data_IF_885879553954
#
_entry.id   IF_885879553954
#
_cell.length_a   1.000
_cell.length_b   1.000
_cell.length_c   1.000
_cell.angle_alpha   90.00
_cell.angle_beta   90.00
_cell.angle_gamma   90.00
#
_symmetry.space_group_name_H-M   'P 1'
#
loop_
_entity.id
_entity.type
_entity.pdbx_description
1 polymer ?
#
# COMPACT_ATOMS: atom_id res chain seq x y z
N UNK A 1 15.28 6.90 -24.44
CA UNK A 1 14.70 5.73 -25.36
C UNK A 1 14.73 4.84 -24.88
N UNK A 2 15.19 4.12 -23.39
CA UNK A 2 15.63 2.91 -22.61
C UNK A 2 14.54 2.50 -21.90
N UNK A 3 13.41 3.21 -21.44
CA UNK A 3 11.97 2.68 -20.86
C UNK A 3 10.95 2.57 -21.41
N UNK A 4 10.79 3.12 -22.69
CA UNK A 4 9.22 2.24 -23.28
C UNK A 4 9.61 0.73 -24.00
N UNK A 5 11.08 0.23 -23.69
CA UNK A 5 11.32 -1.07 -24.25
C UNK A 5 10.81 -2.43 -23.09
N UNK A 6 10.71 -1.84 -21.61
CA UNK A 6 10.23 -2.16 -20.12
C UNK A 6 8.46 -2.72 -20.54
N UNK A 7 7.94 -1.58 -21.01
CA UNK A 7 6.62 -2.28 -20.93
C UNK A 7 6.03 -2.86 -22.49
N UNK A 8 6.89 -2.77 -23.35
CA UNK A 8 6.24 -3.30 -24.60
C UNK A 8 6.52 -5.17 -24.09
N UNK A 9 8.11 -5.61 -23.19
CA UNK A 9 8.00 -6.66 -23.13
C UNK A 9 6.41 -7.22 -21.90
N UNK A 10 6.07 -6.81 -21.18
CA UNK A 10 5.15 -7.55 -20.12
C UNK A 10 3.88 -7.52 -20.88
N UNK A 11 3.61 -6.73 -22.19
CA UNK A 11 2.28 -6.69 -23.11
C UNK A 11 2.23 -8.36 -23.91
N UNK A 12 3.07 -8.86 -23.97
CA UNK A 12 3.34 -10.37 -24.95
C UNK A 12 2.99 -11.49 -24.06
N UNK A 13 2.74 -11.58 -22.27
CA UNK A 13 2.31 -12.65 -21.51
C UNK A 13 0.52 -12.93 -21.34
N UNK A 14 0.00 -12.43 -22.20
CA UNK A 14 -1.18 -12.14 -22.06
C UNK A 14 -2.29 -12.95 -23.39
N UNK A 15 -1.45 -14.10 -23.59
CA UNK A 15 -2.55 -14.22 -24.67
C UNK A 15 -2.72 -15.87 -25.14
N UNK A 16 -2.32 -16.37 -23.97
CA UNK A 16 -2.98 -17.46 -23.56
C UNK A 16 -4.14 -18.12 -23.47
N UNK A 17 -5.26 -17.44 -23.36
CA UNK A 17 -6.50 -17.88 -22.40
C UNK A 17 -7.12 -18.94 -23.14
N UNK A 18 -7.17 -20.17 -22.72
CA UNK A 18 -8.29 -21.02 -23.17
C UNK A 18 -9.51 -20.89 -22.87
N UNK A 19 -10.12 -20.82 -24.20
CA UNK A 19 -11.82 -20.74 -24.00
C UNK A 19 -12.26 -22.17 -23.82
N UNK A 20 -12.84 -21.73 -22.25
CA UNK A 20 -13.50 -22.82 -21.71
C UNK A 20 -14.84 -22.37 -21.78
N UNK A 21 -16.28 -23.12 -22.78
CA UNK A 21 -17.66 -22.85 -22.69
C UNK A 21 -17.94 -22.45 -21.21
N UNK A 22 -18.97 -21.11 -21.26
CA UNK A 22 -19.17 -20.47 -20.27
C UNK A 22 -20.66 -21.37 -20.08
N UNK A 23 -20.74 -22.24 -18.57
CA UNK A 23 -21.37 -21.76 -17.66
C UNK A 23 -21.32 -20.25 -17.05
N UNK A 24 -23.09 -19.75 -16.94
CA UNK A 24 -23.05 -18.02 -16.58
C UNK A 24 -22.17 -18.23 -14.71
N UNK A 25 -20.98 -17.31 -15.10
CA UNK A 25 -20.00 -17.44 -13.80
C UNK A 25 -20.39 -16.72 -12.73
N UNK A 26 -20.98 -17.67 -11.92
CA UNK A 26 -21.01 -17.40 -10.09
C UNK A 26 -19.74 -16.55 -9.39
N UNK A 27 -20.22 -15.54 -8.81
CA UNK A 27 -19.25 -14.83 -8.00
C UNK A 27 -18.75 -15.72 -6.78
N UNK A 28 -17.57 -16.05 -6.58
CA UNK A 28 -17.08 -16.63 -5.32
C UNK A 28 -15.37 -16.26 -5.15
N UNK A 29 -15.53 -16.20 -3.64
CA UNK A 29 -13.84 -16.05 -3.62
C UNK A 29 -13.01 -17.12 -3.66
N UNK A 30 -12.12 -17.10 -4.66
CA UNK A 30 -11.54 -17.92 -5.45
C UNK A 30 -9.73 -17.30 -5.35
N UNK A 31 -8.65 -18.54 -5.18
CA UNK A 31 -7.51 -17.99 -4.82
C UNK A 31 -6.81 -16.71 -5.64
N UNK A 32 -7.66 -16.27 -5.99
CA UNK A 32 -7.15 -14.87 -6.72
C UNK A 32 -7.36 -13.94 -6.01
N UNK A 33 -8.72 -13.97 -5.60
CA UNK A 33 -9.69 -12.80 -4.57
C UNK A 33 -8.93 -12.52 -3.19
N UNK A 34 -8.66 -14.08 -3.10
CA UNK A 34 -7.80 -14.11 -1.51
C UNK A 34 -6.41 -12.90 -1.52
N UNK A 35 -5.34 -13.72 -2.57
CA UNK A 35 -4.32 -13.38 -2.48
C UNK A 35 -4.53 -11.45 -2.96
N UNK A 36 -5.59 -11.18 -3.81
CA UNK A 36 -5.79 -9.41 -4.24
C UNK A 36 -6.49 -8.64 -2.11
N UNK A 37 -6.95 -9.56 -2.04
CA UNK A 37 -7.69 -9.20 -0.80
C UNK A 37 -6.64 -8.97 0.15
N UNK A 38 -5.53 -9.99 0.34
CA UNK A 38 -5.00 -9.96 1.27
C UNK A 38 -3.87 -8.42 1.06
N UNK A 39 -3.49 -8.37 -0.30
CA UNK A 39 -3.05 -7.21 -0.99
C UNK A 39 -3.89 -5.55 -0.40
N UNK A 40 -4.79 -5.94 -0.40
CA UNK A 40 -5.22 -4.48 -0.29
C UNK A 40 -6.06 -4.16 1.62
N UNK A 41 -5.88 -5.30 2.15
CA UNK A 41 -5.98 -5.20 3.48
C UNK A 41 -4.11 -4.77 3.80
N UNK A 42 -3.09 -5.22 3.71
CA UNK A 42 -1.73 -4.75 3.38
C UNK A 42 -2.18 -3.50 3.27
N UNK A 43 -2.84 -2.93 2.03
CA UNK A 43 -2.53 -1.55 1.65
C UNK A 43 -3.29 -0.54 2.71
N UNK A 44 -4.86 -1.08 3.13
CA UNK A 44 -5.01 -0.50 4.10
C UNK A 44 -4.71 -0.17 5.70
N UNK A 45 -3.68 -1.61 6.44
CA UNK A 45 -2.69 -1.35 7.03
C UNK A 45 -2.04 -0.42 7.47
N UNK A 46 -1.01 -0.74 5.90
CA UNK A 46 0.24 0.34 5.78
C UNK A 46 -0.47 1.98 6.07
N UNK A 47 -1.94 2.33 5.48
CA UNK A 47 -2.31 3.57 5.10
C UNK A 47 -2.93 3.76 6.82
N UNK A 48 -3.58 2.92 7.19
CA UNK A 48 -4.23 2.91 8.87
C UNK A 48 -2.81 3.80 9.76
N UNK A 49 -1.67 2.85 9.50
CA UNK A 49 -0.60 3.40 10.30
C UNK A 49 -0.39 4.88 10.22
N UNK A 50 -0.22 5.16 9.13
CA UNK A 50 0.59 6.40 8.69
C UNK A 50 -0.38 7.60 9.10
N UNK A 51 -1.64 7.23 9.48
CA UNK A 51 -2.80 8.07 9.90
C UNK A 51 -2.16 7.89 11.15
N UNK A 52 -2.16 6.68 12.09
CA UNK A 52 -1.96 6.67 13.42
C UNK A 52 -0.41 7.72 13.24
N UNK A 53 0.66 7.60 13.01
CA UNK A 53 1.42 8.52 12.86
C UNK A 53 1.42 9.65 13.16
N UNK A 54 0.87 10.29 12.12
CA UNK A 54 0.48 11.77 11.76
C UNK A 54 -0.67 12.16 12.60
N UNK A 55 -1.82 11.62 13.12
CA UNK A 55 -2.93 12.53 14.18
C UNK A 55 -2.93 11.55 15.55
N UNK A 56 -2.16 10.05 15.89
CA UNK A 56 -2.05 9.81 17.11
C UNK A 56 -0.50 9.42 17.65
N UNK A 57 0.65 9.93 17.13
CA UNK A 57 1.76 10.14 17.23
C UNK A 57 2.10 9.60 18.77
N UNK A 58 1.64 10.31 19.83
CA UNK A 58 1.31 10.21 21.42
C UNK A 58 1.02 9.24 21.35
N UNK A 59 -0.17 9.19 21.27
CA UNK A 59 -0.59 7.62 21.93
C UNK A 59 0.24 6.62 21.48
N UNK A 60 0.47 6.20 19.79
CA UNK A 60 1.26 5.35 19.42
C UNK A 60 2.80 5.40 20.31
N UNK A 61 3.54 6.53 20.73
CA UNK A 61 4.62 6.33 21.54
C UNK A 61 4.25 6.21 22.75
N UNK A 62 3.39 6.44 23.57
CA UNK A 62 2.75 5.76 24.75
C UNK A 62 3.19 3.99 24.69
N UNK A 63 2.50 3.65 23.63
CA UNK A 63 2.15 2.14 23.63
C UNK A 63 3.78 1.54 23.38
N UNK A 64 4.94 2.26 23.08
CA UNK A 64 5.76 1.54 22.55
C UNK A 64 6.86 2.42 22.90
N UNK A 65 7.14 2.92 24.02
CA UNK A 65 7.89 3.84 24.59
C UNK A 65 9.57 3.28 24.00
N UNK A 66 10.46 4.69 23.81
CA UNK A 66 11.88 3.89 23.43
C UNK A 66 11.89 3.96 21.90
N UNK A 67 10.87 4.13 21.29
CA UNK A 67 10.54 3.87 19.73
C UNK A 67 11.58 5.35 19.16
N UNK A 68 12.52 4.82 18.08
CA UNK A 68 13.51 5.69 17.36
C UNK A 68 12.36 6.80 16.47
N UNK A 69 11.94 8.09 17.31
CA UNK A 69 11.45 9.07 16.96
C UNK A 69 12.09 9.48 15.07
N UNK A 70 13.02 9.55 15.14
CA UNK A 70 13.90 9.94 14.16
C UNK A 70 13.89 9.21 12.50
N UNK A 71 13.08 7.84 13.03
CA UNK A 71 12.16 6.93 11.74
C UNK A 71 10.86 7.23 12.10
N UNK A 72 9.89 6.97 13.65
CA UNK A 72 8.74 7.16 13.33
C UNK A 72 8.08 8.27 13.51
N UNK A 73 8.47 9.23 14.12
CA UNK A 73 7.41 10.86 13.97
C UNK A 73 7.97 11.60 12.43
N UNK A 74 6.77 11.78 12.26
CA UNK A 74 6.73 12.18 10.61
C UNK A 74 7.28 13.95 11.22
N UNK A 75 6.92 14.42 11.95
CA UNK A 75 7.30 15.64 12.20
C UNK A 75 8.82 16.18 12.61
N UNK A 76 9.50 14.93 12.63
CA UNK A 76 10.67 15.14 12.71
C UNK A 76 11.70 14.16 11.78
N UNK A 77 10.87 12.86 11.13
CA UNK A 77 11.84 11.40 10.03
C UNK A 77 11.77 12.55 8.88
N UNK A 78 11.12 13.28 8.42
CA UNK A 78 10.68 13.80 7.19
C UNK A 78 12.14 14.30 6.56
N UNK A 79 13.13 14.79 7.80
CA UNK A 79 14.54 15.56 7.67
C UNK A 79 15.52 13.95 6.94
N UNK A 80 14.93 12.80 7.10
CA UNK A 80 15.92 11.70 7.18
C UNK A 80 16.78 11.87 5.50
N UNK A 81 15.75 12.10 4.92
CA UNK A 81 16.19 12.05 2.86
C UNK A 81 17.36 13.34 3.01
N UNK A 82 17.34 13.92 3.71
CA UNK A 82 18.88 14.84 3.60
C UNK A 82 20.10 14.38 4.28
N UNK A 83 21.16 15.22 3.90
CA UNK A 83 22.60 14.95 4.66
C UNK A 83 22.10 15.82 5.70
N UNK A 84 23.00 15.22 7.09
CA UNK A 84 22.33 15.55 8.57
C UNK A 84 21.47 16.17 8.50
N UNK A 85 20.26 15.65 7.96
CA UNK A 85 18.77 15.88 8.54
C UNK A 85 18.38 17.82 7.98
N UNK A 86 19.45 18.26 7.03
CA UNK A 86 18.86 19.50 6.45
C UNK A 86 19.08 20.05 5.09
N UNK A 87 17.75 20.34 4.32
CA UNK A 87 17.51 20.28 3.00
C UNK A 87 18.50 20.94 2.46
N UNK A 88 19.64 22.09 2.64
CA UNK A 88 20.32 23.12 1.96
C UNK A 88 21.67 22.03 1.96
N UNK A 89 21.83 21.08 2.40
CA UNK A 89 22.68 19.55 2.47
C UNK A 89 22.52 18.89 1.26
N UNK A 90 21.15 19.08 0.76
CA UNK A 90 20.99 17.90 -1.00
C UNK A 90 20.66 16.50 0.05
N UNK A 91 20.38 15.70 -0.88
CA UNK A 91 20.10 14.16 -0.22
C UNK A 91 21.14 13.64 0.55
N UNK A 92 20.29 12.75 1.13
CA UNK A 92 21.57 11.89 1.94
C UNK A 92 22.24 10.58 1.17
N UNK A 93 21.41 10.33 0.37
CA UNK A 93 22.27 9.16 -0.84
C UNK A 93 21.20 9.37 -2.00
N UNK A 94 21.57 8.53 -3.19
CA UNK A 94 20.94 8.90 -4.04
C UNK A 94 19.92 8.40 -4.45
N UNK A 95 19.06 9.16 -4.85
CA UNK A 95 17.66 9.63 -4.96
C UNK A 95 16.45 9.39 -3.52
N UNK A 96 17.63 9.52 -2.72
CA UNK A 96 16.50 9.49 -1.22
C UNK A 96 15.82 10.75 -0.98
N UNK A 97 15.44 11.75 -1.82
CA UNK A 97 14.77 12.18 -1.70
C UNK A 97 13.21 12.61 -2.80
N UNK A 98 13.82 11.35 -3.78
CA UNK A 98 12.70 10.78 -4.59
C UNK A 98 12.55 9.79 -5.26
N UNK A 99 12.93 8.60 -5.40
CA UNK A 99 12.41 6.88 -6.10
C UNK A 99 12.99 6.25 -4.45
N UNK A 100 14.11 6.36 -3.64
CA UNK A 100 14.04 5.89 -2.68
C UNK A 100 14.12 6.37 -1.44
N UNK A 101 12.80 7.54 -1.04
CA UNK A 101 12.58 8.26 -0.28
C UNK A 101 11.76 7.22 0.69
N UNK A 102 11.30 6.01 0.45
CA UNK A 102 11.10 4.59 1.20
C UNK A 102 12.35 4.35 2.08
N UNK A 103 13.04 4.61 2.54
CA UNK A 103 14.26 3.85 3.05
C UNK A 103 14.81 5.30 4.17
N UNK A 104 13.86 6.02 4.21
CA UNK A 104 14.39 7.58 4.75
C UNK A 104 13.53 7.06 6.23
N UNK A 105 12.32 6.79 6.46
CA UNK A 105 11.27 6.89 7.30
C UNK A 105 10.21 5.90 7.11
N UNK A 106 9.53 5.68 8.34
CA UNK A 106 8.46 4.14 8.69
C UNK A 106 7.20 5.52 7.24
N UNK A 107 6.68 6.67 7.48
CA UNK A 107 5.67 7.52 6.45
C UNK A 107 5.93 6.75 5.20
N UNK A 108 6.63 7.11 4.74
CA UNK A 108 7.49 7.04 3.07
C UNK A 108 7.41 5.72 2.99
N UNK A 109 7.64 4.63 4.14
CA UNK A 109 7.81 3.12 3.53
C UNK A 109 6.79 2.56 3.68
N UNK A 110 5.75 3.21 4.65
CA UNK A 110 4.41 2.65 4.36
C UNK A 110 3.27 3.34 3.28
N UNK A 111 3.94 4.81 2.37
CA UNK A 111 3.44 4.93 1.43
C UNK A 111 3.81 3.94 0.48
N UNK A 112 4.95 3.99 0.43
CA UNK A 112 5.31 2.73 -0.75
C UNK A 112 4.82 1.02 -0.56
N UNK A 113 4.80 0.95 0.41
CA UNK A 113 3.85 -0.69 0.75
C UNK A 113 2.51 -0.30 0.43
N UNK A 114 1.70 0.49 0.52
CA UNK A 114 0.04 0.50 0.29
C UNK A 114 0.27 0.82 -1.32
N UNK A 115 0.97 1.78 -1.85
CA UNK A 115 0.98 1.82 -3.46
C UNK A 115 1.69 0.49 -4.21
N UNK A 116 2.45 -0.24 -3.85
CA UNK A 116 2.68 -1.67 -4.36
C UNK A 116 1.73 -2.36 -4.03
N UNK A 117 1.18 -2.48 -2.90
CA UNK A 117 0.50 -3.79 -2.66
C UNK A 117 -0.90 -3.40 -3.38
N UNK A 118 -1.65 -2.14 -3.59
CA UNK A 118 -2.66 -1.88 -4.54
C UNK A 118 -2.70 -1.95 -6.35
N UNK A 119 -0.84 -1.48 -6.59
CA UNK A 119 -0.58 -1.42 -8.19
C UNK A 119 -0.65 -3.23 -8.26
N UNK A 120 -0.07 -4.06 -7.36
CA UNK A 120 -0.11 -5.37 -7.22
C UNK A 120 -1.31 -5.98 -7.61
N UNK A 121 -2.09 -5.82 -6.73
CA UNK A 121 -3.65 -5.77 -6.87
C UNK A 121 -3.99 -5.76 -7.98
N UNK A 122 -3.96 -4.47 -8.61
CA UNK A 122 -4.74 -4.03 -9.74
C UNK A 122 -4.24 -4.77 -10.97
N UNK A 123 -2.94 -5.60 -11.09
CA UNK A 123 -1.92 -6.28 -12.07
C UNK A 123 -2.76 -7.54 -12.31
N UNK A 124 -2.92 -8.23 -10.73
CA UNK A 124 -4.00 -9.46 -10.74
C UNK A 124 -4.95 -9.64 -11.35
N UNK A 125 -6.02 -8.29 -10.92
CA UNK A 125 -7.66 -8.36 -11.42
C UNK A 125 -7.55 -7.64 -12.97
N UNK A 126 -6.32 -7.56 -13.70
CA UNK A 126 -6.18 -7.15 -14.99
C UNK A 126 -6.21 -8.75 -15.35
N UNK A 127 -5.25 -9.27 -15.13
CA UNK A 127 -5.02 -10.66 -15.87
C UNK A 127 -6.14 -11.58 -14.99
N UNK A 128 -7.23 -11.51 -14.64
CA UNK A 128 -8.00 -12.48 -14.45
C UNK A 128 -9.14 -12.31 -16.02
N UNK A 129 -9.18 -11.17 -17.21
CA UNK A 129 -9.67 -11.29 -18.05
C UNK A 129 -11.26 -10.26 -17.78
N UNK A 130 -11.99 -9.93 -18.45
CA UNK A 130 -13.53 -9.49 -18.81
C UNK A 130 -14.63 -10.53 -17.45
N UNK A 131 -14.94 -9.41 -16.99
CA UNK A 131 -16.37 -10.26 -16.29
C UNK A 131 -17.54 -9.54 -16.23
N UNK A 132 -18.81 -10.06 -16.08
CA UNK A 132 -20.19 -9.61 -15.72
C UNK A 132 -19.77 -8.16 -15.03
N UNK A 133 -20.23 -7.11 -15.43
CA UNK A 133 -19.95 -6.15 -14.42
C UNK A 133 -20.79 -5.90 -12.74
N UNK A 134 -21.93 -6.89 -12.90
CA UNK A 134 -22.35 -7.10 -11.27
C UNK A 134 -20.97 -7.91 -10.55
N UNK A 135 -19.97 -8.49 -11.34
CA UNK A 135 -18.92 -9.06 -10.49
C UNK A 135 -18.08 -7.81 -9.92
N UNK A 136 -17.54 -7.03 -11.27
CA UNK A 136 -16.82 -5.82 -10.89
C UNK A 136 -17.52 -4.88 -9.12
N UNK A 137 -18.63 -4.47 -8.86
CA UNK A 137 -19.24 -4.25 -8.11
C UNK A 137 -19.08 -5.31 -6.78
N UNK A 138 -19.44 -6.22 -6.54
CA UNK A 138 -18.84 -7.15 -5.53
C UNK A 138 -17.58 -7.02 -5.33
N UNK A 139 -16.44 -7.55 -6.55
CA UNK A 139 -15.17 -7.21 -6.08
C UNK A 139 -14.93 -5.79 -5.34
N UNK A 140 -15.40 -4.62 -5.90
CA UNK A 140 -15.36 -3.20 -5.55
C UNK A 140 -15.70 -3.14 -3.60
N UNK A 141 -16.63 -3.91 -3.64
CA UNK A 141 -17.20 -3.79 -1.98
C UNK A 141 -16.55 -4.79 -1.39
N UNK A 142 -15.75 -6.05 -1.54
CA UNK A 142 -15.36 -7.38 -0.95
C UNK A 142 -13.84 -6.32 -0.67
N UNK A 143 -13.53 -5.71 -1.66
CA UNK A 143 -12.00 -5.21 -1.40
C UNK A 143 -11.74 -3.80 -0.93
N UNK A 144 -12.96 -2.72 -0.92
CA UNK A 144 -13.16 -2.14 0.28
C UNK A 144 -13.69 -2.50 1.85
N UNK A 145 -13.82 -3.51 2.12
CA UNK A 145 -14.27 -4.25 3.28
C UNK A 145 -12.59 -4.34 3.22
N UNK A 146 -11.81 -5.22 2.96
CA UNK A 146 -10.53 -5.38 3.60
C UNK A 146 -9.80 -4.32 3.40
N UNK A 147 -9.94 -3.50 2.34
CA UNK A 147 -8.79 -2.12 3.07
C UNK A 147 -9.20 -1.57 4.13
N UNK A 148 -10.77 -1.46 4.62
CA UNK A 148 -11.24 -0.66 5.72
C UNK A 148 -10.58 -1.60 6.85
N UNK A 149 -10.94 -2.97 6.64
CA UNK A 149 -10.33 -3.73 7.84
C UNK A 149 -8.91 -3.93 8.68
N UNK A 150 -7.94 -2.86 7.32
CA UNK A 150 -6.77 -3.02 7.65
C UNK A 150 -6.31 -1.56 7.76
N UNK A 151 -7.02 -0.80 7.67
CA UNK A 151 -6.62 0.54 8.13
C UNK A 151 -7.45 0.50 9.77
N UNK A 152 -8.80 -0.49 9.95
CA UNK A 152 -9.24 -0.05 11.14
C UNK A 152 -8.43 -0.70 12.41
N UNK A 153 -7.69 -1.85 11.87
CA UNK A 153 -6.60 -2.54 12.66
C UNK A 153 -5.49 -2.02 13.22
N UNK A 154 -4.75 -0.85 12.14
CA UNK A 154 -3.64 0.07 12.55
C UNK A 154 -4.05 1.36 13.20
N UNK A 155 -5.34 2.04 12.90
CA UNK A 155 -5.59 2.95 13.26
C UNK A 155 -6.57 3.52 14.34
N UNK A 156 -7.84 2.60 14.88
CA UNK A 156 -8.42 2.76 15.72
C UNK A 156 -7.78 2.11 17.35
N UNK A 157 -6.94 1.29 17.87
CA UNK A 157 -6.25 1.17 18.63
C UNK A 157 -5.29 2.38 19.22
N UNK A 158 -5.24 2.86 18.29
CA UNK A 158 -4.51 4.34 19.24
C UNK A 158 -5.25 5.87 19.13
N UNK A 159 -6.72 5.80 18.57
CA UNK A 159 -7.68 7.03 18.93
C UNK A 159 -8.17 7.12 20.24
N UNK A 160 -8.29 5.88 20.61
CA UNK A 160 -9.12 5.51 22.17
C UNK A 160 -7.97 6.30 22.73
N UNK A 161 -6.79 6.49 22.84
CA UNK A 161 -5.94 6.26 23.97
C UNK A 161 -5.31 7.94 24.09
N UNK A 162 -5.81 8.84 23.00
CA UNK A 162 -5.60 10.12 22.81
C UNK A 162 -6.72 11.18 23.65
N UNK A 163 -8.07 10.35 23.88
CA UNK A 163 -8.70 11.39 24.59
C UNK A 163 -8.49 11.19 26.17
N UNK A 164 -7.90 10.72 26.76
CA UNK A 164 -7.25 10.98 27.89
C UNK A 164 -5.59 11.40 28.19
#
# INVERSE_FOLDING_TARGET
>A
MRIIFAFLLFASFSLQAQEKKPGKPKWRIDKNKIITGSLVLVAGSAKGFNETLHFNYKAFENTFPGINENWFNPQVSWRNKYKGGDPDNGPKFFLSTSAFVMFTDQYHLNNFINRAAIMSALVIKIGEGKKPFKHYLLDLLFYTVCHQVGFAATYYPFTARSSK
#
